data_IF_775648519190
#
_entry.id   IF_775648519190
#
_cell.length_a   1.000
_cell.length_b   1.000
_cell.length_c   1.000
_cell.angle_alpha   90.00
_cell.angle_beta   90.00
_cell.angle_gamma   90.00
#
_symmetry.space_group_name_H-M   'P 1'
#
loop_
_entity.id
_entity.type
_entity.pdbx_description
1 polymer ?
#
# COMPACT_ATOMS: atom_id res chain seq x y z
N UNK A 1 4.40 -20.91 -0.09
CA UNK A 1 5.12 -20.70 1.41
C UNK A 1 5.90 -19.43 1.51
N UNK A 2 7.74 -19.26 1.32
CA UNK A 2 8.13 -18.57 1.36
C UNK A 2 7.77 -17.43 0.76
N UNK A 3 7.41 -17.13 -0.95
CA UNK A 3 6.69 -15.89 -1.50
C UNK A 3 5.67 -15.54 -0.34
N UNK A 4 4.95 -16.14 0.20
CA UNK A 4 3.53 -15.39 0.46
C UNK A 4 4.28 -14.78 2.33
N UNK A 5 5.35 -15.11 2.83
CA UNK A 5 5.44 -14.86 3.80
C UNK A 5 6.42 -13.32 3.39
N UNK A 6 7.37 -13.61 2.76
CA UNK A 6 8.20 -12.40 1.84
C UNK A 6 7.50 -11.26 1.66
N UNK A 7 6.45 -11.37 0.80
CA UNK A 7 5.61 -10.16 0.21
C UNK A 7 4.36 -9.73 1.57
N UNK A 8 4.23 -10.23 2.58
CA UNK A 8 3.56 -10.19 3.20
C UNK A 8 4.49 -9.25 4.52
N UNK A 9 5.58 -9.76 4.83
CA UNK A 9 5.94 -9.06 5.88
C UNK A 9 7.10 -7.83 5.37
N UNK A 10 7.40 -7.79 3.49
CA UNK A 10 7.85 -6.39 3.24
C UNK A 10 6.58 -5.13 3.49
N UNK A 11 4.82 -6.12 3.09
CA UNK A 11 4.25 -5.14 3.22
C UNK A 11 4.12 -4.51 4.53
N UNK A 12 3.95 -5.66 5.54
CA UNK A 12 4.06 -5.08 7.26
C UNK A 12 4.71 -4.00 7.48
N UNK A 13 6.16 -4.82 7.18
CA UNK A 13 7.68 -3.50 7.69
C UNK A 13 7.39 -2.32 6.98
N UNK A 14 7.22 -1.97 5.82
CA UNK A 14 7.21 -0.92 5.04
C UNK A 14 6.55 0.13 5.51
N UNK A 15 4.94 -0.64 5.53
CA UNK A 15 3.94 0.76 5.84
C UNK A 15 4.28 0.63 7.63
N UNK A 16 4.38 -0.35 8.18
CA UNK A 16 4.16 0.00 9.83
C UNK A 16 5.61 1.31 9.90
N UNK A 17 6.51 1.08 9.25
CA UNK A 17 7.65 1.68 9.32
C UNK A 17 7.25 2.94 8.94
N UNK A 18 7.08 3.28 7.30
CA UNK A 18 6.91 4.81 6.41
C UNK A 18 5.37 5.28 7.15
N UNK A 19 4.34 4.27 7.45
CA UNK A 19 3.26 5.24 7.87
C UNK A 19 3.63 5.58 9.14
N UNK A 20 4.24 4.71 9.72
CA UNK A 20 3.99 5.30 11.29
C UNK A 20 4.59 6.32 11.85
N UNK A 21 6.06 6.27 10.86
CA UNK A 21 6.62 7.49 11.09
C UNK A 21 6.25 8.54 10.55
N UNK A 22 5.49 8.37 9.61
CA UNK A 22 4.97 9.77 8.62
C UNK A 22 3.50 10.04 9.98
N UNK A 23 2.71 9.54 10.84
CA UNK A 23 1.96 9.40 11.55
C UNK A 23 2.47 10.25 12.66
N UNK A 24 3.71 9.81 13.04
CA UNK A 24 4.73 10.10 14.59
C UNK A 24 4.96 11.81 14.13
N UNK A 25 5.47 11.98 13.21
CA UNK A 25 6.25 13.12 13.15
C UNK A 25 5.84 13.91 11.95
N UNK A 26 4.81 13.53 11.18
CA UNK A 26 4.16 14.32 10.39
C UNK A 26 2.29 15.31 10.88
N UNK A 27 2.08 14.08 11.40
CA UNK A 27 0.40 13.96 11.50
C UNK A 27 0.50 14.64 12.76
N UNK A 28 1.54 14.02 13.24
CA UNK A 28 1.68 14.68 15.41
C UNK A 28 0.90 13.75 16.13
N UNK A 29 1.03 12.20 15.52
CA UNK A 29 0.28 11.88 16.34
C UNK A 29 1.01 11.03 17.75
N UNK A 30 0.83 11.04 18.60
CA UNK A 30 1.27 10.24 20.12
C UNK A 30 1.45 8.72 19.87
N UNK A 31 2.67 8.21 20.70
CA UNK A 31 2.85 6.64 19.99
C UNK A 31 1.92 5.74 20.57
N UNK A 32 0.94 6.09 21.33
CA UNK A 32 -0.36 5.17 21.59
C UNK A 32 -1.19 5.24 20.30
N UNK A 33 -1.35 6.34 19.31
CA UNK A 33 -2.38 6.59 18.45
C UNK A 33 -1.64 5.85 17.93
N UNK A 34 -0.13 5.77 17.78
CA UNK A 34 -0.06 5.00 16.09
C UNK A 34 0.04 3.92 16.59
N UNK A 35 0.19 3.34 17.97
CA UNK A 35 -0.14 2.01 17.97
C UNK A 35 -0.84 1.36 17.92
N UNK A 36 -2.37 2.27 18.20
CA UNK A 36 -3.79 1.63 17.73
C UNK A 36 -3.92 1.68 16.41
N UNK A 37 -3.11 2.66 15.20
CA UNK A 37 -3.57 2.53 13.98
C UNK A 37 -2.91 1.56 13.13
N UNK A 38 -1.26 1.20 13.86
CA UNK A 38 -0.81 0.06 13.35
C UNK A 38 -1.54 -1.32 13.78
N UNK A 39 -2.49 -1.56 14.91
CA UNK A 39 -3.60 -2.77 15.50
C UNK A 39 -4.53 -2.73 14.21
N UNK A 40 -5.11 -1.47 13.97
CA UNK A 40 -6.25 -1.45 12.96
C UNK A 40 -5.78 -2.31 11.68
N UNK A 41 -4.62 -1.56 10.64
CA UNK A 41 -3.98 -1.87 9.36
C UNK A 41 -3.26 -2.98 9.59
N UNK A 42 -2.53 -3.54 10.17
CA UNK A 42 -1.66 -4.42 10.17
C UNK A 42 -2.17 -5.66 9.15
N UNK A 43 -4.12 -6.52 10.00
CA UNK A 43 -4.32 -7.30 9.70
C UNK A 43 -4.95 -7.27 8.01
N UNK A 44 -5.28 -5.95 7.72
CA UNK A 44 -5.12 -5.37 6.44
C UNK A 44 -4.03 -5.85 5.44
N UNK A 45 -3.67 -5.07 6.29
CA UNK A 45 -1.78 -5.52 5.17
C UNK A 45 -1.33 -7.17 5.10
N UNK A 46 -1.50 -7.91 6.18
CA UNK A 46 -1.53 -9.73 5.82
C UNK A 46 -2.49 -9.72 4.81
N UNK A 47 -3.89 -9.37 4.94
CA UNK A 47 -4.63 -10.02 4.20
C UNK A 47 -4.27 -9.66 2.55
N UNK A 48 -3.83 -8.20 2.60
CA UNK A 48 -3.56 -7.67 0.83
C UNK A 48 -2.50 -8.01 0.57
N UNK A 49 -0.67 -8.22 1.51
CA UNK A 49 0.27 -8.23 1.17
C UNK A 49 1.41 -9.02 -0.22
N UNK A 50 0.60 -10.18 -0.01
CA UNK A 50 0.70 -11.55 -1.27
C UNK A 50 -0.20 -11.38 -2.62
N UNK A 51 -1.46 -10.71 -2.15
CA UNK A 51 -2.53 -10.33 -3.49
C UNK A 51 -1.83 -9.17 -4.13
N UNK A 52 -1.70 -7.87 -3.30
CA UNK A 52 -1.26 -7.35 -3.54
C UNK A 52 0.10 -7.43 -4.73
N UNK A 53 1.54 -7.99 -4.17
CA UNK A 53 2.58 -8.62 -5.13
C UNK A 53 2.53 -9.78 -6.12
N UNK A 54 1.53 -10.25 -6.10
CA UNK A 54 0.69 -11.02 -7.40
C UNK A 54 0.06 -10.13 -8.46
N UNK A 55 -0.68 -8.96 -7.68
CA UNK A 55 -0.87 -8.47 -8.70
C UNK A 55 0.08 -7.39 -9.22
N UNK A 56 1.17 -6.49 -8.87
CA UNK A 56 2.37 -5.92 -9.31
C UNK A 56 2.45 -6.33 -10.30
N UNK A 57 2.70 -8.33 -10.38
CA UNK A 57 3.87 -8.67 -10.99
C UNK A 57 2.91 -9.35 -12.28
N UNK A 58 2.00 -9.32 -12.52
CA UNK A 58 0.79 -9.39 -13.32
C UNK A 58 0.92 -7.69 -14.28
N UNK A 59 0.92 -7.04 -13.38
CA UNK A 59 0.93 -5.61 -14.41
C UNK A 59 1.91 -5.17 -15.37
N UNK A 60 3.07 -5.44 -14.21
CA UNK A 60 4.47 -5.65 -14.68
C UNK A 60 4.75 -6.40 -16.07
N UNK A 61 3.81 -7.54 -15.80
CA UNK A 61 4.26 -8.51 -16.93
C UNK A 61 3.42 -8.13 -18.31
N UNK A 62 2.58 -7.16 -18.36
CA UNK A 62 1.57 -6.62 -19.13
C UNK A 62 2.30 -5.56 -19.72
N UNK A 63 2.64 -4.55 -19.01
CA UNK A 63 3.24 -3.73 -19.45
C UNK A 63 4.63 -3.53 -19.63
N UNK A 64 5.34 -4.35 -19.29
CA UNK A 64 6.61 -4.57 -19.65
C UNK A 64 7.41 -3.30 -20.04
N UNK A 65 7.52 -2.55 -18.81
CA UNK A 65 8.31 -1.09 -19.33
C UNK A 65 9.76 -0.99 -19.19
N UNK A 66 10.38 -0.61 -20.29
CA UNK A 66 11.88 -0.04 -20.69
C UNK A 66 12.54 0.67 -20.12
N UNK A 67 11.98 1.77 -19.58
CA UNK A 67 12.82 3.01 -18.89
C UNK A 67 12.47 2.83 -17.58
N UNK A 68 13.35 3.77 -16.67
CA UNK A 68 12.82 3.70 -15.22
C UNK A 68 11.88 4.75 -14.77
N UNK A 69 11.64 5.34 -15.53
CA UNK A 69 10.23 6.22 -15.38
C UNK A 69 9.17 5.64 -15.67
N UNK A 70 9.23 4.60 -16.62
CA UNK A 70 7.86 3.59 -16.74
C UNK A 70 7.66 2.66 -16.10
N UNK A 71 8.77 2.03 -15.30
CA UNK A 71 8.70 1.23 -14.00
C UNK A 71 8.36 1.97 -12.83
N UNK A 72 8.26 3.37 -12.54
CA UNK A 72 7.80 4.69 -11.87
C UNK A 72 6.16 4.44 -12.18
N UNK A 73 5.83 4.56 -12.91
CA UNK A 73 4.76 4.37 -13.77
C UNK A 73 3.97 3.32 -13.34
N UNK A 74 4.37 2.01 -13.70
CA UNK A 74 3.84 0.83 -13.54
C UNK A 74 3.72 0.53 -11.87
N UNK A 75 4.29 0.54 -10.95
CA UNK A 75 4.32 0.79 -9.48
C UNK A 75 3.22 1.37 -9.22
N UNK A 76 2.80 2.48 -9.62
CA UNK A 76 1.77 3.44 -9.32
C UNK A 76 0.50 2.71 -9.76
N UNK A 77 0.69 2.49 -11.16
CA UNK A 77 -0.59 2.09 -11.55
C UNK A 77 -0.94 0.75 -11.09
N UNK A 78 -0.07 -0.21 -10.93
CA UNK A 78 -0.46 -1.26 -9.92
C UNK A 78 -0.75 -0.95 -8.11
N UNK A 79 -0.41 0.12 -7.98
CA UNK A 79 -0.45 0.46 -6.18
C UNK A 79 -1.79 0.51 -6.35
N UNK A 80 -2.33 1.85 -7.29
CA UNK A 80 -3.71 2.72 -7.43
C UNK A 80 -4.82 1.48 -7.98
N UNK A 81 -4.75 0.55 -8.45
CA UNK A 81 -5.52 -0.10 -9.19
C UNK A 81 -5.78 -1.18 -8.07
N UNK A 82 -5.20 -1.68 -7.37
CA UNK A 82 -5.14 -3.18 -6.08
C UNK A 82 -5.56 -1.58 -4.99
N UNK A 83 -4.84 -1.01 -5.04
CA UNK A 83 -5.61 -0.40 -3.18
C UNK A 83 -6.38 0.34 -3.09
N UNK A 84 -7.10 1.11 -4.01
CA UNK A 84 -7.92 1.85 -4.36
C UNK A 84 -9.52 0.97 -3.81
N UNK A 85 -9.65 0.18 -4.58
CA UNK A 85 -10.50 -0.79 -4.77
C UNK A 85 -10.94 -1.87 -3.29
N UNK A 86 -9.94 -2.07 -2.84
CA UNK A 86 -9.75 -2.45 -1.37
C UNK A 86 -10.21 -0.83 0.16
N UNK A 87 -9.50 -0.04 -0.56
CA UNK A 87 -9.72 1.05 1.00
C UNK A 87 -11.41 1.41 0.21
N UNK A 88 -12.02 1.50 -1.38
CA UNK A 88 -12.91 2.26 -1.03
C UNK A 88 -14.32 1.08 -0.85
N UNK A 89 -13.87 -0.70 -0.94
CA UNK A 89 -14.60 -1.81 0.22
C UNK A 89 -14.35 -1.43 1.39
N UNK A 90 -13.73 -1.01 2.55
CA UNK A 90 -13.80 -1.00 3.44
C UNK A 90 -14.50 0.19 4.35
N UNK A 91 -14.37 1.53 3.29
CA UNK A 91 -15.31 2.42 3.05
C UNK A 91 -16.45 1.97 3.58
N UNK A 92 -17.14 1.63 2.22
CA UNK A 92 -18.64 1.00 2.13
C UNK A 92 -19.00 -0.08 3.36
N UNK A 93 -17.95 -1.26 3.65
CA UNK A 93 -18.36 -1.90 4.96
C UNK A 93 -18.54 -0.88 5.87
N UNK A 94 -17.66 -0.21 6.28
CA UNK A 94 -17.73 1.42 7.17
C UNK A 94 -18.94 2.12 7.21
N UNK A 95 -19.87 1.58 6.10
CA UNK A 95 -21.27 2.45 6.25
C UNK A 95 -21.25 4.12 5.46
N UNK A 96 -19.49 4.22 5.09
CA UNK A 96 -19.56 5.51 4.33
C UNK A 96 -20.13 5.74 3.45
N UNK A 97 -20.81 7.40 3.07
CA UNK A 97 -21.85 7.69 2.17
C UNK A 97 -20.71 8.08 0.89
N UNK A 98 -21.61 7.69 -0.04
CA UNK A 98 -20.92 8.45 -1.65
C UNK A 98 -20.11 9.63 -1.71
N UNK A 99 -19.83 10.27 -1.34
CA UNK A 99 -19.70 11.63 -1.21
C UNK A 99 -18.13 11.66 -0.07
N UNK A 100 -18.37 10.91 0.90
CA UNK A 100 -17.17 10.61 1.92
C UNK A 100 -16.06 9.71 1.00
N UNK A 101 -16.35 8.29 0.49
CA UNK A 101 -15.95 7.73 -0.08
C UNK A 101 -14.94 8.46 -1.05
N UNK A 102 -15.45 9.34 -1.69
CA UNK A 102 -14.96 10.16 -3.43
C UNK A 102 -14.00 11.29 -2.95
N UNK A 103 -14.50 11.72 -1.18
CA UNK A 103 -13.37 12.67 -0.60
C UNK A 103 -12.49 11.77 -0.11
N UNK A 104 -12.50 10.11 0.72
CA UNK A 104 -11.27 10.11 1.53
C UNK A 104 -10.13 9.17 0.26
N UNK A 105 -11.25 8.62 -0.44
CA UNK A 105 -10.47 7.73 -1.32
C UNK A 105 -9.69 8.79 -2.40
N UNK A 106 -9.88 9.69 -3.17
CA UNK A 106 -9.21 10.94 -3.83
C UNK A 106 -8.07 11.79 -2.79
N UNK A 107 -8.18 11.81 -1.05
CA UNK A 107 -6.99 12.33 -0.81
C UNK A 107 -5.99 11.45 -0.41
N UNK A 108 -6.63 9.85 -0.32
CA UNK A 108 -5.38 8.63 0.32
C UNK A 108 -5.23 8.14 -1.37
N UNK A 109 -5.49 8.64 -2.51
CA UNK A 109 -4.76 8.21 -4.01
C UNK A 109 -3.16 9.19 -3.89
N UNK A 110 -3.18 10.54 -3.80
CA UNK A 110 -2.11 11.24 -3.58
C UNK A 110 -1.18 10.87 -2.36
N UNK A 111 -1.59 10.34 -1.45
CA UNK A 111 -0.81 9.22 -0.07
C UNK A 111 0.19 7.95 -1.22
N UNK A 112 -0.96 7.36 -1.98
CA UNK A 112 -1.00 6.19 -2.47
C UNK A 112 0.20 6.63 -3.53
N UNK A 113 0.02 7.65 -4.23
CA UNK A 113 1.28 8.24 -5.47
C UNK A 113 2.48 8.15 -4.71
N UNK A 114 2.40 8.73 -3.89
CA UNK A 114 4.09 9.12 -3.08
C UNK A 114 4.63 8.20 -2.39
N UNK A 115 3.53 6.65 -2.24
CA UNK A 115 4.44 5.53 -1.47
C UNK A 115 4.37 4.40 -2.40
N UNK A 116 3.89 4.45 -3.75
CA UNK A 116 3.87 3.21 -4.56
C UNK A 116 5.15 2.61 -4.90
N UNK A 117 6.12 4.05 -5.56
CA UNK A 117 7.30 3.69 -6.21
C UNK A 117 8.41 2.97 -4.78
N UNK A 118 8.35 4.17 -4.00
CA UNK A 118 9.39 3.54 -2.76
C UNK A 118 8.77 1.69 -2.03
N UNK A 119 7.78 1.84 -2.15
CA UNK A 119 7.50 0.52 -1.67
C UNK A 119 7.69 -0.90 -3.08
N UNK A 120 7.52 -0.43 -3.93
CA UNK A 120 8.09 -1.06 -4.77
C UNK A 120 9.17 -1.57 -5.26
N UNK A 121 10.37 -0.91 -5.15
CA UNK A 121 11.47 -0.72 -4.85
C UNK A 121 11.52 -1.38 -3.45
N UNK A 122 11.35 -1.60 -2.63
CA UNK A 122 11.54 -2.14 -1.19
C UNK A 122 11.22 -3.77 -1.31
N UNK A 123 10.22 -3.69 -1.82
CA UNK A 123 9.58 -5.24 -2.25
C UNK A 123 10.40 -6.18 -3.16
N UNK A 124 11.29 -5.60 -4.13
CA UNK A 124 11.87 -6.00 -5.07
C UNK A 124 13.44 -6.52 -4.68
N UNK A 125 13.71 -5.66 -3.64
CA UNK A 125 14.96 -5.36 -2.65
C UNK A 125 14.46 -7.21 -1.66
N UNK A 126 13.45 -6.52 -0.83
CA UNK A 126 13.56 -8.32 0.26
C UNK A 126 13.05 -9.52 -0.73
N UNK A 127 12.91 -9.57 -1.80
CA UNK A 127 12.67 -11.18 -2.93
C UNK A 127 13.84 -11.28 -3.07
N UNK A 128 14.79 -10.45 -3.38
CA UNK A 128 16.14 -10.90 -3.61
C UNK A 128 16.88 -11.39 -2.51
N UNK A 129 16.58 -11.16 -1.56
CA UNK A 129 17.42 -11.66 -0.24
C UNK A 129 17.01 -13.19 0.15
#
# INVERSE_FOLDING_TARGET
MRAFAIDTLAAVAFFTIVAGASELLVAGLSPSQVLVTRLLTVPVLVLTGRPYGLWRDAVFGLIRPLSRLGRGATDIAAFISFQVPVYVGILIFAGATRDEILRAAGAAVILMLVASRPYGLFLDWVRRL
#
